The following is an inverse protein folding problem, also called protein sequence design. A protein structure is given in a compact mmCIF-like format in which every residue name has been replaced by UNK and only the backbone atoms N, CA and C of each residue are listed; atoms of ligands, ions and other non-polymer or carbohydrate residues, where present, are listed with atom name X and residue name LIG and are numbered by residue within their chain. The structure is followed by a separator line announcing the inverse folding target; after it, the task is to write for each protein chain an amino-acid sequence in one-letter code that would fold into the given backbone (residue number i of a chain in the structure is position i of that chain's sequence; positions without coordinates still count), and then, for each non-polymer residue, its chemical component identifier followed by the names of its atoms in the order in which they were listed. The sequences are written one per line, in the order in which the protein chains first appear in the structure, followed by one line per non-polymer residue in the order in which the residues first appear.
data_IF_034920381235
#
_entry.id   IF_034920381235
#
_cell.length_a   1.000
_cell.length_b   1.000
_cell.length_c   1.000
_cell.angle_alpha   90.00
_cell.angle_beta   90.00
_cell.angle_gamma   90.00
#
_symmetry.space_group_name_H-M   'P 1'
#
loop_
_entity.id
_entity.type
_entity.pdbx_description
1 polymer ?
#
# COMPACT_ATOMS: atom_id res chain seq x y z
N UNK A 1 12.26 12.02 -23.88
CA UNK A 1 11.45 11.05 -23.52
C UNK A 1 10.08 11.59 -22.86
N UNK A 2 8.78 11.30 -23.55
CA UNK A 2 7.35 11.72 -23.49
C UNK A 2 7.09 11.88 -21.09
N UNK A 3 7.26 12.60 -20.74
CA UNK A 3 6.30 11.74 -19.67
C UNK A 3 5.12 11.28 -19.56
N UNK A 4 5.20 9.83 -19.21
CA UNK A 4 4.35 9.20 -19.37
C UNK A 4 3.41 9.34 -17.96
N UNK A 5 2.69 10.41 -17.84
CA UNK A 5 1.66 10.61 -16.78
C UNK A 5 0.95 9.63 -16.38
N UNK A 6 0.23 9.05 -15.79
CA UNK A 6 -0.47 8.02 -15.11
C UNK A 6 -2.17 8.24 -16.01
N UNK A 7 -2.33 7.15 -16.85
CA UNK A 7 -3.37 7.40 -17.75
C UNK A 7 -4.95 7.01 -16.97
N UNK A 8 -5.72 7.05 -17.93
CA UNK A 8 -7.37 7.23 -17.81
C UNK A 8 -7.51 5.48 -17.40
N UNK A 9 -6.41 5.01 -18.36
CA UNK A 9 -7.13 3.30 -17.99
C UNK A 9 -6.51 2.71 -16.88
N UNK A 10 -5.54 3.47 -16.69
CA UNK A 10 -4.91 3.28 -15.34
C UNK A 10 -5.57 3.35 -13.91
N UNK A 11 -6.08 4.56 -14.23
CA UNK A 11 -6.91 5.29 -13.03
C UNK A 11 -7.67 4.43 -13.05
N UNK A 12 -8.65 4.08 -14.60
CA UNK A 12 -10.11 3.41 -14.03
C UNK A 12 -9.55 1.51 -13.63
N UNK A 13 -8.45 0.91 -14.25
CA UNK A 13 -7.98 -0.41 -13.49
C UNK A 13 -8.06 0.00 -12.13
N UNK A 14 -7.34 0.63 -11.47
CA UNK A 14 -7.27 0.69 -10.05
C UNK A 14 -8.28 0.76 -8.94
N UNK A 15 -9.83 2.04 -10.07
CA UNK A 15 -10.73 2.01 -8.78
C UNK A 15 -11.54 0.76 -8.75
N UNK A 16 -11.86 0.46 -10.51
CA UNK A 16 -12.68 -0.77 -10.42
C UNK A 16 -12.27 -2.08 -10.02
N UNK A 17 -10.81 -2.23 -9.81
CA UNK A 17 -10.37 -3.27 -8.77
C UNK A 17 -10.11 -3.19 -7.29
N UNK A 18 -10.21 -1.45 -6.67
CA UNK A 18 -10.25 -0.98 -5.64
C UNK A 18 -11.78 -1.24 -4.97
N UNK A 19 -13.05 -1.68 -5.82
CA UNK A 19 -14.35 -1.93 -5.87
C UNK A 19 -14.83 -3.35 -5.82
N UNK A 20 -13.72 -3.94 -6.11
CA UNK A 20 -13.78 -5.48 -5.97
C UNK A 20 -13.46 -5.79 -4.57
N UNK A 21 -12.02 -5.48 -3.93
CA UNK A 21 -11.27 -5.49 -2.82
C UNK A 21 -12.74 -5.18 -1.45
N UNK A 22 -13.16 -4.01 -2.15
CA UNK A 22 -13.81 -3.50 -0.77
C UNK A 22 -15.40 -4.73 -0.46
N UNK A 23 -15.39 -5.31 -0.99
CA UNK A 23 -16.31 -6.01 -0.99
C UNK A 23 -15.92 -7.36 0.15
N UNK A 24 -15.02 -7.87 0.34
CA UNK A 24 -14.37 -8.27 1.32
C UNK A 24 -13.10 -7.70 1.77
N UNK A 25 -13.02 -6.60 2.50
CA UNK A 25 -11.87 -6.18 3.41
C UNK A 25 -11.11 -6.88 4.36
N UNK A 26 -12.06 -7.57 5.65
CA UNK A 26 -11.29 -8.76 6.53
C UNK A 26 -10.57 -9.52 5.80
N UNK A 27 -11.45 -10.14 4.47
CA UNK A 27 -10.46 -10.93 3.96
C UNK A 27 -9.08 -10.50 3.15
N UNK A 28 -9.17 -9.65 2.52
CA UNK A 28 -8.02 -9.22 2.13
C UNK A 28 -7.22 -8.11 3.02
N UNK A 29 -7.72 -8.08 3.67
CA UNK A 29 -6.51 -7.17 4.97
C UNK A 29 -6.09 -8.58 5.63
N UNK A 30 -6.53 -9.43 5.90
CA UNK A 30 -5.71 -11.03 6.41
C UNK A 30 -4.68 -11.58 5.81
N UNK A 31 -5.43 -11.25 4.20
CA UNK A 31 -4.16 -12.07 3.00
C UNK A 31 -3.05 -11.11 2.82
N UNK A 32 -3.62 -9.83 2.72
CA UNK A 32 -2.39 -8.96 2.96
C UNK A 32 -0.84 -9.00 3.60
N UNK A 33 -1.58 -8.97 5.05
CA UNK A 33 -0.87 -9.43 6.41
C UNK A 33 0.16 -10.58 5.96
N UNK A 34 -0.60 -11.37 6.42
CA UNK A 34 0.16 -12.98 5.86
C UNK A 34 1.06 -12.80 4.76
N UNK A 35 1.07 -12.58 3.41
CA UNK A 35 1.67 -12.21 2.95
C UNK A 35 2.95 -11.40 3.02
N UNK A 36 2.86 -10.13 3.60
CA UNK A 36 4.17 -9.46 4.44
C UNK A 36 5.27 -10.47 5.26
N UNK A 37 4.49 -11.39 5.89
CA UNK A 37 4.92 -11.94 7.17
C UNK A 37 5.99 -13.41 5.98
N UNK A 38 4.97 -14.10 5.19
CA UNK A 38 5.49 -15.20 4.43
C UNK A 38 6.90 -14.43 4.06
N UNK A 39 6.77 -13.41 3.45
CA UNK A 39 7.83 -12.75 2.86
C UNK A 39 9.45 -12.37 3.52
N UNK A 40 8.83 -11.74 4.32
CA UNK A 40 9.86 -11.38 6.04
C UNK A 40 9.08 -11.02 6.76
N UNK A 41 9.44 -12.58 7.43
CA UNK A 41 8.77 -12.73 8.89
C UNK A 41 9.50 -11.84 10.10
N UNK A 42 10.55 -11.46 9.77
CA UNK A 42 10.88 -9.81 10.77
C UNK A 42 9.89 -8.23 10.55
N UNK A 43 9.21 -8.95 9.91
CA UNK A 43 8.45 -7.45 9.90
C UNK A 43 7.68 -7.36 10.67
N UNK A 44 7.17 -8.67 11.05
CA UNK A 44 6.12 -8.82 12.48
C UNK A 44 5.90 -7.70 13.45
N UNK A 45 7.55 -7.70 13.89
CA UNK A 45 7.45 -6.69 15.29
C UNK A 45 7.64 -5.09 15.09
N UNK A 46 7.46 -4.85 13.76
CA UNK A 46 7.56 -3.32 13.52
C UNK A 46 5.95 -3.08 13.59
N UNK A 47 5.10 -4.02 13.26
CA UNK A 47 3.61 -3.98 13.56
C UNK A 47 3.16 -3.98 14.78
N UNK A 48 3.09 -2.70 15.63
CA UNK A 48 2.58 -2.78 16.90
C UNK A 48 1.41 -3.91 17.40
N UNK A 49 0.52 -4.15 16.35
CA UNK A 49 -0.68 -4.97 16.34
C UNK A 49 -0.49 -6.85 16.19
N UNK A 50 0.93 -6.63 15.68
CA UNK A 50 1.10 -8.25 15.57
C UNK A 50 2.23 -8.90 16.55
N UNK A 51 3.00 -7.44 17.31
CA UNK A 51 4.07 -8.22 18.18
C UNK A 51 3.75 -9.65 18.78
N UNK A 52 2.52 -9.76 19.58
CA UNK A 52 2.11 -10.62 20.76
C UNK A 52 1.36 -12.04 19.79
N UNK A 53 1.28 -11.92 18.72
CA UNK A 53 0.69 -12.73 18.22
C UNK A 53 0.99 -13.55 17.40
N UNK A 54 1.22 -15.42 17.86
CA UNK A 54 1.64 -16.27 16.99
C UNK A 54 1.89 -16.20 15.77
N UNK A 55 0.03 -15.73 15.12
CA UNK A 55 -0.17 -15.70 13.79
C UNK A 55 -1.17 -14.49 13.85
N UNK A 56 -1.30 -14.65 12.05
CA UNK A 56 -1.57 -12.89 11.70
C UNK A 56 -3.51 -13.25 12.60
N UNK A 57 -3.86 -12.34 13.74
CA UNK A 57 -5.27 -12.06 14.40
C UNK A 57 -6.24 -11.95 13.53
N UNK A 58 -6.94 -12.57 13.22
CA UNK A 58 -7.81 -12.70 12.02
C UNK A 58 -9.19 -11.53 12.07
N UNK A 59 -9.22 -11.35 13.12
CA UNK A 59 -10.16 -10.39 13.90
C UNK A 59 -9.62 -8.91 14.44
N UNK A 60 -8.49 -8.51 14.35
CA UNK A 60 -7.68 -7.60 14.65
C UNK A 60 -8.59 -5.77 13.78
N UNK A 61 -8.76 -5.08 14.68
CA UNK A 61 -9.40 -3.77 13.91
C UNK A 61 -8.09 -3.29 13.18
N UNK A 62 -7.09 -3.11 14.04
CA UNK A 62 -5.91 -2.03 13.64
C UNK A 62 -5.17 -2.91 12.77
N UNK A 63 -5.47 -3.76 12.22
CA UNK A 63 -4.69 -4.79 11.28
C UNK A 63 -5.48 -4.32 9.99
N UNK A 64 -6.63 -4.60 10.09
CA UNK A 64 -7.61 -4.12 9.10
C UNK A 64 -7.94 -2.69 8.96
N UNK A 65 -8.20 -1.39 9.57
CA UNK A 65 -7.49 -0.47 9.11
C UNK A 65 -6.14 -0.24 8.57
N UNK A 66 -5.05 -0.32 8.76
CA UNK A 66 -3.95 -0.09 8.23
C UNK A 66 -3.88 -1.12 7.24
N UNK A 67 -4.67 -1.85 6.46
CA UNK A 67 -4.47 -2.35 5.38
C UNK A 67 -5.27 -1.67 4.34
N UNK A 68 -6.65 -1.23 5.01
CA UNK A 68 -7.33 -0.40 4.21
C UNK A 68 -7.06 0.85 3.87
N UNK A 69 -5.87 1.49 4.75
CA UNK A 69 -5.32 2.97 4.66
C UNK A 69 -4.54 2.31 3.61
N UNK A 70 -3.18 1.32 3.40
CA UNK A 70 -2.62 1.51 2.56
C UNK A 70 -3.24 1.34 0.77
N UNK A 71 -4.24 0.09 0.72
CA UNK A 71 -5.22 0.32 -0.47
C UNK A 71 -6.11 1.43 -0.98
N UNK A 72 -6.41 2.27 -0.10
CA UNK A 72 -7.26 3.46 -0.16
C UNK A 72 -6.22 4.20 -0.32
N UNK A 73 -5.19 4.64 0.16
CA UNK A 73 -4.07 6.07 -0.50
C UNK A 73 -3.64 5.62 -1.48
N UNK A 74 -3.33 4.26 -2.01
CA UNK A 74 -3.01 4.14 -3.11
C UNK A 74 -3.71 4.41 -4.44
N UNK A 75 -4.98 4.03 -3.87
CA UNK A 75 -6.54 4.23 -5.55
C UNK A 75 -6.17 5.63 -5.12
N UNK A 76 -5.63 6.55 -4.18
CA UNK A 76 -6.37 7.96 -4.27
C UNK A 76 -4.90 8.84 -5.10
N UNK A 77 -3.91 8.05 -4.53
CA UNK A 77 -2.75 8.47 -5.26
C UNK A 77 -2.99 8.00 -6.72
N UNK A 78 -3.45 6.95 -7.44
CA UNK A 78 -3.40 6.83 -9.01
C UNK A 78 -4.71 7.84 -9.10
N UNK A 79 -5.29 8.26 -8.29
CA UNK A 79 -6.21 9.32 -8.94
C UNK A 79 -5.68 11.09 -8.78
N UNK A 80 -4.81 11.00 -8.27
CA UNK A 80 -3.90 12.33 -8.03
C UNK A 80 -2.79 12.38 -9.14
N UNK A 81 -2.54 11.27 -9.25
CA UNK A 81 -1.46 11.53 -10.86
C UNK A 81 -1.69 11.43 -11.90
N UNK A 82 -3.50 10.86 -12.09
CA UNK A 82 -4.20 10.99 -13.34
C UNK A 82 -4.55 12.70 -13.25
N UNK A 83 -5.11 13.34 -12.58
CA UNK A 83 -5.75 14.67 -12.52
C UNK A 83 -4.39 15.74 -12.16
N UNK A 84 -3.58 15.22 -11.35
CA UNK A 84 -2.44 16.66 -11.37
C UNK A 84 -0.98 16.61 -11.60
N UNK A 85 -0.70 15.20 -11.94
CA UNK A 85 0.23 14.98 -12.27
C UNK A 85 0.69 14.44 -11.24
N UNK A 86 0.92 14.63 -10.20
CA UNK A 86 1.77 14.23 -8.55
C UNK A 86 0.73 13.77 -7.73
N UNK A 87 1.37 13.37 -6.58
CA UNK A 87 1.00 13.05 -5.65
C UNK A 87 0.30 14.21 -4.40
N UNK A 88 -0.48 14.21 -3.89
CA UNK A 88 -1.19 15.41 -3.41
C UNK A 88 -1.89 15.35 -2.07
N UNK A 89 -1.13 14.70 -1.10
CA UNK A 89 -1.04 14.10 0.07
C UNK A 89 -1.15 15.69 0.88
N UNK A 90 -2.04 16.29 1.80
CA UNK A 90 -1.58 17.14 3.10
C UNK A 90 -0.22 17.26 3.45
N UNK A 91 0.57 17.97 3.96
CA UNK A 91 1.82 17.88 4.34
C UNK A 91 1.89 17.30 5.79
N UNK A 92 1.29 17.80 6.29
CA UNK A 92 0.80 17.27 7.61
C UNK A 92 0.45 15.52 7.90
N UNK A 93 -0.36 15.45 6.81
CA UNK A 93 -0.23 13.82 6.59
C UNK A 93 0.56 13.08 6.63
N UNK A 94 2.10 13.60 4.96
CA UNK A 94 3.05 12.95 4.86
C UNK A 94 3.88 13.00 6.13
N UNK A 95 4.01 14.16 6.37
CA UNK A 95 5.17 14.73 8.09
C UNK A 95 4.37 13.36 8.96
N UNK A 96 3.40 12.89 9.45
CA UNK A 96 2.84 11.85 10.34
C UNK A 96 3.25 10.63 9.91
N UNK A 97 2.98 9.90 8.59
CA UNK A 97 3.50 9.30 7.86
C UNK A 97 4.74 8.78 8.08
N UNK A 98 5.46 10.12 7.69
CA UNK A 98 6.98 9.76 7.47
C UNK A 98 7.72 9.90 9.00
N UNK A 99 6.97 10.04 10.18
CA UNK A 99 7.65 10.05 11.84
C UNK A 99 7.39 8.53 12.37
N UNK A 100 5.87 8.40 11.56
CA UNK A 100 5.34 6.37 12.20
C UNK A 100 6.35 6.07 11.54
N UNK A 101 6.28 5.92 10.19
CA UNK A 101 7.25 4.68 9.62
C UNK A 101 9.13 5.02 10.15
N UNK A 102 9.26 5.96 10.44
CA UNK A 102 10.51 6.48 10.82
C UNK A 102 11.10 5.34 12.51
N UNK A 103 9.76 6.37 13.04
CA UNK A 103 9.86 5.63 14.73
C UNK A 103 9.20 4.23 14.53
N UNK A 104 9.36 3.25 13.47
CA UNK A 104 8.88 2.07 13.68
C UNK A 104 9.90 1.02 12.75
N UNK A 105 11.03 1.89 12.73
CA UNK A 105 12.10 0.85 11.92
C UNK A 105 12.03 0.44 10.61
N UNK A 106 11.31 1.25 9.77
CA UNK A 106 11.02 1.06 8.30
C UNK A 106 11.72 1.65 7.89
N UNK A 107 12.19 0.55 6.45
CA UNK A 107 13.45 1.13 5.54
C UNK A 107 12.85 0.60 4.21
N UNK A 108 13.60 0.89 3.10
CA UNK A 108 13.79 1.22 1.88
C UNK A 108 13.28 -0.26 1.51
N UNK A 109 13.76 -1.50 1.66
CA UNK A 109 13.51 -2.90 1.87
C UNK A 109 12.00 -3.79 2.22
N UNK A 110 11.16 -3.01 3.03
CA UNK A 110 10.62 -3.36 3.84
C UNK A 110 9.04 -2.53 2.93
N UNK A 111 9.58 -1.61 2.41
CA UNK A 111 8.35 -0.95 1.03
C UNK A 111 8.12 -1.97 -0.12
N UNK A 112 9.22 -2.54 -0.75
CA UNK A 112 9.16 -3.80 -1.05
C UNK A 112 8.61 -4.63 -1.10
N UNK A 113 8.39 -5.40 0.19
CA UNK A 113 7.92 -6.47 0.80
C UNK A 113 6.21 -6.03 1.16
N UNK A 114 6.27 -4.65 0.75
CA UNK A 114 4.61 -4.26 1.25
C UNK A 114 4.33 -4.13 -0.51
N UNK A 115 4.85 -3.84 -1.35
CA UNK A 115 4.30 -3.95 -2.98
C UNK A 115 4.43 -5.52 -3.12
N UNK A 116 5.13 -5.98 -3.07
CA UNK A 116 5.07 -7.53 -3.06
C UNK A 116 3.52 -8.01 -2.75
N UNK A 117 3.28 -7.66 -1.53
CA UNK A 117 2.51 -8.33 -0.88
C UNK A 117 1.00 -7.97 -1.12
N UNK A 118 0.96 -6.50 -1.75
CA UNK A 118 -0.26 -6.07 -2.24
C UNK A 118 -0.31 -6.50 -3.34
N UNK A 119 0.59 -6.44 -4.35
CA UNK A 119 0.40 -6.77 -5.43
C UNK A 119 -0.45 -9.10 -5.53
N UNK A 120 0.14 -9.82 -4.70
CA UNK A 120 -0.52 -10.75 -4.15
C UNK A 120 -1.55 -10.60 -4.26
N UNK A 121 -2.22 -9.62 -2.96
CA UNK A 121 -3.68 -9.51 -2.54
C UNK A 121 -4.10 -9.11 -3.60
N UNK A 122 -4.30 -8.27 -4.61
CA UNK A 122 -4.46 -7.77 -5.73
C UNK A 122 -5.28 -9.01 -6.57
N UNK A 123 -4.23 -9.76 -6.65
CA UNK A 123 -4.10 -11.52 -7.81
C UNK A 123 -5.14 -12.19 -6.85
N UNK A 124 -5.27 -12.23 -5.96
CA UNK A 124 -6.28 -13.31 -4.87
C UNK A 124 -7.47 -12.50 -5.03
N UNK A 125 -7.69 -11.33 -4.99
CA UNK A 125 -8.69 -10.75 -4.71
C UNK A 125 -9.40 -10.80 -6.12
N UNK A 126 -9.06 -10.07 -7.44
CA UNK A 126 -9.79 -10.12 -8.38
C UNK A 126 -9.60 -11.35 -9.13
N UNK A 127 -8.81 -12.55 -8.92
CA UNK A 127 -8.91 -14.19 -9.65
C UNK A 127 -8.71 -13.82 -11.20
N UNK A 128 -9.67 -14.08 -11.74
CA UNK A 128 -9.47 -13.58 -13.47
C UNK A 128 -9.79 -12.42 -14.01
N UNK A 129 -10.36 -11.58 -13.16
CA UNK A 129 -9.91 -10.06 -13.52
C UNK A 129 -8.71 -9.38 -13.30
N UNK A 130 -7.64 -10.32 -12.64
CA UNK A 130 -6.61 -9.74 -12.66
C UNK A 130 -5.63 -9.91 -13.68
N UNK A 131 -4.51 -8.82 -13.94
CA UNK A 131 -3.47 -8.93 -15.45
C UNK A 131 -2.69 -7.79 -15.16
N UNK A 132 -1.63 -8.11 -15.64
CA UNK A 132 -0.39 -7.44 -15.58
C UNK A 132 -0.45 -5.73 -15.85
N UNK A 133 -1.63 -5.43 -16.39
CA UNK A 133 -2.10 -3.65 -16.30
C UNK A 133 -2.50 -3.63 -15.22
N UNK A 134 -3.70 -4.32 -14.17
CA UNK A 134 -3.69 -3.51 -13.10
C UNK A 134 -2.66 -4.01 -11.88
N UNK A 135 -1.71 -4.42 -12.33
CA UNK A 135 -0.59 -4.93 -11.12
C UNK A 135 -0.17 -3.39 -11.37
N UNK A 136 0.51 -2.96 -13.14
CA UNK A 136 1.44 -2.00 -13.18
C UNK A 136 0.73 -0.78 -12.49
N UNK A 137 -0.13 -0.61 -13.04
CA UNK A 137 -1.03 0.35 -12.45
C UNK A 137 -0.90 0.69 -10.90
N UNK A 138 -1.16 0.02 -9.98
CA UNK A 138 -1.23 -0.68 -8.87
C UNK A 138 0.15 0.04 -8.28
N UNK A 139 0.83 -0.96 -9.03
CA UNK A 139 2.54 -0.66 -8.27
C UNK A 139 3.02 0.80 -8.47
N UNK A 140 2.54 1.52 -9.79
CA UNK A 140 3.53 2.40 -10.06
C UNK A 140 2.82 3.58 -9.10
N UNK A 141 1.26 3.44 -8.64
CA UNK A 141 0.38 4.45 -7.38
C UNK A 141 1.16 4.28 -6.30
N UNK A 142 1.46 3.23 -6.03
CA UNK A 142 2.07 2.49 -4.69
C UNK A 142 3.47 3.00 -4.62
N UNK A 143 4.06 3.31 -5.92
CA UNK A 143 6.06 4.08 -5.46
C UNK A 143 5.86 5.02 -5.36
N UNK A 144 5.00 5.80 -6.20
CA UNK A 144 4.93 7.29 -6.18
C UNK A 144 4.15 7.58 -4.92
N UNK A 145 3.49 6.80 -4.02
CA UNK A 145 2.70 6.94 -2.52
C UNK A 145 4.30 6.74 -1.12
N UNK A 146 5.21 5.42 -1.81
CA UNK A 146 6.20 5.35 -0.62
C UNK A 146 7.53 6.18 -1.42
N UNK A 147 7.29 7.09 -2.40
CA UNK A 147 8.50 7.82 -2.29
C UNK A 147 7.98 9.16 -1.66
N UNK A 148 6.76 9.74 -1.56
CA UNK A 148 6.31 10.42 -0.80
C UNK A 148 6.50 10.72 0.85
N UNK A 149 6.33 9.38 0.95
CA UNK A 149 6.43 8.62 2.62
C UNK A 149 7.97 8.80 3.00
N UNK A 150 8.73 8.28 2.11
CA UNK A 150 10.53 8.17 2.05
C UNK A 150 11.00 9.43 1.98
N UNK A 151 10.57 10.41 1.50
CA UNK A 151 11.06 12.11 1.28
C UNK A 151 10.87 12.59 2.99
N UNK A 152 9.41 12.29 3.62
CA UNK A 152 9.39 12.40 4.72
C UNK A 152 9.79 12.10 5.91
N UNK A 153 10.38 11.17 5.60
CA UNK A 153 11.27 9.95 6.69
C UNK A 153 12.65 10.69 6.28
N UNK A 154 13.40 11.05 5.58
CA UNK A 154 14.62 11.89 5.42
C UNK A 154 14.72 12.99 5.98
N UNK A 155 13.35 13.49 5.74
CA UNK A 155 13.33 15.05 6.22
C UNK A 155 13.16 14.94 8.13
N UNK A 156 12.94 13.90 8.45
CA UNK A 156 12.97 14.15 9.96
C UNK A 156 13.96 13.24 10.73
N UNK A 157 15.01 12.40 9.71
CA UNK A 157 16.32 12.20 10.04
C UNK A 157 17.53 13.48 10.28
N UNK A 158 16.94 14.61 9.26
CA UNK A 158 18.23 15.29 9.06
C UNK A 158 18.02 16.72 10.26
#
# INVERSE_FOLDING_TARGET
MGDIGFTEKQETLVKESWEILKQDIPKYSLHFFSQILEIAPAAKDMFSFLRDSDEVPRNNPKLKAHAVKVFKMTCETAIQLREKGKVVVADTTLQYLGSVHLKSGVLDPHFEVVKEALVRTLKEGLGEKYNEEVEGAWSQAYDHLALAIKTEMKHEES
#
